data_IF_924526328393
#
_entry.id   IF_924526328393
#
_cell.length_a   1.000
_cell.length_b   1.000
_cell.length_c   1.000
_cell.angle_alpha   90.00
_cell.angle_beta   90.00
_cell.angle_gamma   90.00
#
_symmetry.space_group_name_H-M   'P 1'
#
loop_
_entity.id
_entity.type
_entity.pdbx_description
1 polymer ?
#
# COMPACT_ATOMS: atom_id res chain seq x y z
N UNK A 1 11.65 -7.02 -24.65
CA UNK A 1 9.98 -6.84 -24.76
C UNK A 1 9.69 -6.03 -23.42
N UNK A 2 8.71 -5.21 -23.16
CA UNK A 2 8.68 -4.10 -22.29
C UNK A 2 7.72 -5.23 -21.35
N UNK A 3 7.92 -4.97 -19.86
CA UNK A 3 6.81 -5.52 -18.81
C UNK A 3 7.39 -4.56 -17.79
N UNK A 4 7.04 -2.97 -18.19
CA UNK A 4 6.94 -1.91 -17.40
C UNK A 4 6.01 -1.30 -16.90
N UNK A 5 5.13 -2.93 -16.24
CA UNK A 5 3.35 -2.51 -15.84
C UNK A 5 3.35 -2.47 -14.80
N UNK A 6 2.48 -1.21 -14.13
CA UNK A 6 2.16 -1.77 -12.58
C UNK A 6 3.28 -1.54 -11.93
N UNK A 7 3.46 -0.37 -11.17
CA UNK A 7 3.50 0.82 -10.27
C UNK A 7 2.03 1.20 -10.81
N UNK A 8 0.78 0.78 -10.11
CA UNK A 8 -0.16 1.25 -9.50
C UNK A 8 0.60 1.96 -8.35
N UNK A 9 0.84 2.92 -8.19
CA UNK A 9 0.94 3.77 -6.88
C UNK A 9 -0.37 3.18 -5.90
N UNK A 10 0.11 2.53 -5.07
CA UNK A 10 -0.55 2.00 -3.72
C UNK A 10 -0.51 3.93 -3.41
N UNK A 11 -1.45 4.94 -3.65
CA UNK A 11 -1.68 5.94 -3.11
C UNK A 11 -2.45 6.27 -1.85
N UNK A 12 -1.99 6.23 -0.74
CA UNK A 12 -2.39 6.25 -0.02
C UNK A 12 -3.10 8.15 0.26
N UNK A 13 -4.11 7.86 -1.07
CA UNK A 13 -5.21 9.22 -0.83
C UNK A 13 -6.40 9.42 0.02
N UNK A 14 -5.91 9.72 1.24
CA UNK A 14 -7.18 10.59 2.16
C UNK A 14 -7.32 11.96 1.72
N UNK A 15 -8.12 12.33 2.84
CA UNK A 15 -8.60 13.77 2.75
C UNK A 15 -6.93 14.63 3.14
N UNK A 16 -7.51 16.11 3.12
CA UNK A 16 -5.93 16.84 3.18
C UNK A 16 -6.11 16.78 4.89
N UNK A 17 -5.52 16.22 5.70
CA UNK A 17 -5.28 16.12 7.00
C UNK A 17 -5.43 17.50 7.85
N UNK A 18 -4.67 18.63 6.92
CA UNK A 18 -4.51 19.99 7.47
C UNK A 18 -6.16 20.70 7.47
N UNK A 19 -6.76 20.03 6.35
CA UNK A 19 -8.54 20.75 5.99
C UNK A 19 -9.32 19.95 7.15
N UNK A 20 -8.99 18.40 7.46
CA UNK A 20 -9.83 17.70 8.26
C UNK A 20 -9.60 18.90 9.73
N UNK A 21 -8.19 18.78 9.85
CA UNK A 21 -8.59 19.63 11.56
C UNK A 21 -8.60 20.86 11.40
N UNK A 22 -8.83 21.84 10.61
CA UNK A 22 -9.65 23.47 10.30
C UNK A 22 -11.10 22.63 10.37
N UNK A 23 -11.30 21.78 10.08
CA UNK A 23 -12.55 21.52 9.63
C UNK A 23 -13.87 21.01 10.91
N UNK A 24 -12.79 20.24 12.06
CA UNK A 24 -12.71 19.62 13.75
C UNK A 24 -12.66 21.07 14.20
N UNK A 25 -11.80 22.23 14.02
CA UNK A 25 -11.85 22.71 14.88
C UNK A 25 -12.84 24.25 14.43
N UNK A 26 -13.49 23.94 13.44
CA UNK A 26 -14.91 25.11 13.28
C UNK A 26 -16.22 23.99 13.04
N UNK A 27 -15.89 22.88 13.77
CA UNK A 27 -17.15 21.98 13.90
C UNK A 27 -17.91 21.97 12.20
N UNK A 28 -17.27 21.44 11.22
CA UNK A 28 -17.75 21.58 10.06
C UNK A 28 -18.67 20.18 9.92
N UNK A 29 -19.43 20.36 10.45
CA UNK A 29 -20.53 19.19 10.05
C UNK A 29 -20.50 18.49 8.57
N UNK A 30 -20.50 19.44 7.78
CA UNK A 30 -21.03 18.84 6.20
C UNK A 30 -19.42 17.78 5.49
N UNK A 31 -18.67 19.14 6.52
CA UNK A 31 -17.25 18.39 5.23
C UNK A 31 -16.93 17.01 6.52
N UNK A 32 -17.03 17.24 7.66
CA UNK A 32 -16.89 15.86 8.39
C UNK A 32 -17.64 14.55 8.15
N UNK A 33 -18.86 14.77 7.53
CA UNK A 33 -19.87 13.88 7.43
C UNK A 33 -19.53 13.23 5.99
N UNK A 34 -19.21 13.94 5.08
CA UNK A 34 -18.37 13.87 3.58
C UNK A 34 -16.78 12.77 3.82
N UNK A 35 -16.11 13.47 4.71
CA UNK A 35 -14.45 12.65 4.72
C UNK A 35 -14.81 11.20 5.34
N UNK A 36 -15.81 11.04 6.30
CA UNK A 36 -15.74 10.00 7.06
C UNK A 36 -16.37 8.64 6.14
N UNK A 37 -17.51 9.66 5.65
CA UNK A 37 -18.22 8.51 4.65
C UNK A 37 -17.75 7.93 3.95
N UNK A 38 -16.69 7.99 2.93
CA UNK A 38 -15.66 7.75 2.37
C UNK A 38 -14.55 6.34 2.33
N UNK A 39 -14.30 6.83 4.26
CA UNK A 39 -13.07 5.91 4.46
C UNK A 39 -13.21 4.65 4.41
N UNK A 40 -14.58 4.02 4.72
CA UNK A 40 -14.49 3.11 4.97
C UNK A 40 -14.19 1.93 3.54
N UNK A 41 -15.11 2.80 2.48
CA UNK A 41 -14.51 2.35 0.96
C UNK A 41 -13.07 2.36 0.70
N UNK A 42 -12.33 3.62 1.12
CA UNK A 42 -10.78 3.71 0.84
C UNK A 42 -9.77 2.75 1.32
N UNK A 43 -10.11 2.67 2.99
CA UNK A 43 -9.67 1.84 3.68
C UNK A 43 -9.45 -0.08 3.03
N UNK A 44 -10.92 -0.11 2.69
CA UNK A 44 -11.19 -1.59 2.13
C UNK A 44 -10.66 -1.63 0.74
N UNK A 45 -10.35 -1.02 -0.36
CA UNK A 45 -9.45 -0.59 -1.60
C UNK A 45 -8.26 -1.06 -1.05
N UNK A 46 -7.70 -0.10 -0.47
CA UNK A 46 -6.07 0.09 0.08
C UNK A 46 -5.93 -1.46 0.81
N UNK A 47 -7.07 -2.46 1.09
CA UNK A 47 -6.33 -3.39 1.97
C UNK A 47 -6.42 -4.33 0.93
N UNK A 48 -6.97 -4.61 -0.18
CA UNK A 48 -7.23 -5.32 -1.32
C UNK A 48 -5.80 -5.32 -2.35
N UNK A 49 -5.49 -3.85 -2.81
CA UNK A 49 -5.17 -3.62 -3.45
C UNK A 49 -3.41 -3.88 -2.54
N UNK A 50 -2.97 -3.80 -1.25
CA UNK A 50 -1.86 -4.07 -0.72
C UNK A 50 -1.80 -5.53 -0.53
N UNK A 51 -2.88 -6.24 -0.30
CA UNK A 51 -2.82 -7.78 -0.42
C UNK A 51 -2.17 -8.21 -1.63
N UNK A 52 -2.79 -7.45 -3.04
CA UNK A 52 -2.52 -8.18 -4.19
C UNK A 52 -0.83 -7.77 -4.61
N UNK A 53 -0.14 -6.93 -3.87
CA UNK A 53 0.43 -6.49 -4.61
C UNK A 53 1.80 -7.49 -3.26
N UNK A 54 1.94 -7.44 -2.30
CA UNK A 54 2.04 -8.79 -1.64
C UNK A 54 2.23 -9.95 -1.89
N UNK A 55 0.81 -10.29 -2.64
CA UNK A 55 1.23 -11.79 -3.60
C UNK A 55 2.08 -11.71 -4.21
N UNK A 56 2.01 -10.53 -5.54
CA UNK A 56 2.83 -10.58 -6.76
C UNK A 56 4.49 -10.80 -6.11
N UNK A 57 4.61 -10.11 -5.21
CA UNK A 57 6.22 -9.93 -4.68
C UNK A 57 6.81 -11.53 -3.72
N UNK A 58 5.50 -11.78 -3.36
CA UNK A 58 5.86 -13.65 -3.20
C UNK A 58 5.66 -14.41 -4.01
N UNK A 59 5.07 -14.42 -4.94
CA UNK A 59 5.36 -15.14 -6.40
C UNK A 59 6.65 -14.52 -6.99
N UNK A 60 6.66 -13.11 -7.15
CA UNK A 60 8.22 -12.91 -7.81
C UNK A 60 9.20 -13.73 -7.02
N UNK A 61 9.02 -13.89 -5.59
CA UNK A 61 10.59 -14.24 -4.91
C UNK A 61 10.89 -15.46 -5.03
N UNK A 62 9.69 -16.28 -5.13
CA UNK A 62 9.62 -18.10 -5.42
C UNK A 62 10.07 -18.23 -6.95
N UNK A 63 9.21 -16.88 -8.02
CA UNK A 63 10.83 -17.61 -9.37
C UNK A 63 12.08 -17.12 -9.21
N UNK A 64 12.56 -16.19 -8.27
CA UNK A 64 13.38 -15.95 -8.07
C UNK A 64 14.34 -17.14 -7.52
N UNK A 65 13.75 -17.76 -6.63
CA UNK A 65 14.33 -18.63 -5.71
C UNK A 65 14.61 -20.23 -6.86
N UNK A 66 13.67 -20.24 -7.74
CA UNK A 66 13.60 -21.40 -8.77
C UNK A 66 14.52 -21.28 -9.92
N UNK A 67 14.60 -19.92 -10.46
CA UNK A 67 16.31 -19.76 -11.14
C UNK A 67 17.35 -19.61 -10.76
N UNK A 68 17.33 -19.73 -9.44
CA UNK A 68 18.68 -19.77 -8.66
C UNK A 68 19.19 -21.17 -8.83
N UNK A 69 18.25 -22.12 -8.11
CA UNK A 69 17.60 -23.58 -8.25
C UNK A 69 18.41 -24.47 -10.03
N UNK A 70 17.93 -23.55 -10.82
CA UNK A 70 17.73 -24.44 -11.87
C UNK A 70 19.50 -24.84 -12.63
N UNK A 71 20.45 -23.93 -12.11
CA UNK A 71 21.33 -24.34 -12.88
C UNK A 71 22.13 -25.90 -11.92
N UNK A 72 21.45 -25.44 -10.51
CA UNK A 72 21.84 -27.03 -9.78
C UNK A 72 21.49 -28.43 -10.06
N UNK A 73 19.79 -28.40 -10.43
CA UNK A 73 18.64 -29.13 -11.12
C UNK A 73 19.81 -29.69 -12.62
N UNK A 74 19.64 -29.35 -13.32
CA UNK A 74 20.12 -29.75 -15.07
C UNK A 74 21.77 -29.68 -14.69
N UNK A 75 22.09 -31.33 -14.64
CA UNK A 75 23.45 -31.62 -15.04
C UNK A 75 23.82 -31.70 -16.33
N UNK A 76 24.96 -30.54 -16.20
CA UNK A 76 25.53 -30.39 -17.60
C UNK A 76 24.25 -29.76 -18.81
N UNK A 77 24.60 -28.47 -19.27
CA UNK A 77 23.86 -27.79 -20.15
C UNK A 77 24.05 -29.22 -22.13
N UNK A 78 22.85 -29.53 -21.97
CA UNK A 78 22.52 -29.80 -23.59
C UNK A 78 23.22 -28.79 -24.79
N UNK A 79 23.77 -29.29 -25.26
CA UNK A 79 24.11 -28.02 -26.47
C UNK A 79 23.02 -27.58 -26.89
N UNK A 80 22.83 -26.43 -26.78
CA UNK A 80 21.64 -25.40 -27.11
C UNK A 80 20.46 -24.98 -26.29
N UNK A 81 20.94 -25.62 -25.01
CA UNK A 81 19.70 -25.40 -23.72
C UNK A 81 20.08 -24.09 -23.97
N UNK A 82 18.80 -23.02 -22.76
CA UNK A 82 18.97 -21.69 -22.45
C UNK A 82 20.18 -21.51 -21.59
N UNK A 83 20.85 -20.28 -21.91
CA UNK A 83 21.98 -19.74 -21.29
C UNK A 83 21.50 -19.60 -19.81
N UNK A 84 22.36 -20.40 -18.66
CA UNK A 84 21.51 -19.87 -16.98
C UNK A 84 21.75 -18.50 -16.73
N UNK A 85 20.79 -17.58 -16.19
CA UNK A 85 20.69 -16.46 -16.32
C UNK A 85 22.35 -16.52 -14.94
N UNK A 86 23.13 -15.13 -15.53
CA UNK A 86 24.02 -14.28 -14.95
C UNK A 86 23.61 -14.21 -12.93
N UNK A 87 24.59 -14.20 -12.34
CA UNK A 87 24.67 -14.01 -11.05
C UNK A 87 24.62 -12.65 -10.90
N UNK A 88 24.99 -11.79 -11.56
CA UNK A 88 24.37 -10.30 -11.60
C UNK A 88 22.92 -9.79 -12.12
N UNK A 89 22.52 -10.73 -13.01
CA UNK A 89 21.23 -10.31 -13.17
C UNK A 89 20.28 -10.82 -12.39
N UNK A 90 20.16 -12.22 -11.63
CA UNK A 90 19.69 -12.37 -10.23
C UNK A 90 19.91 -11.80 -9.15
N UNK A 91 20.75 -11.06 -9.01
CA UNK A 91 21.18 -9.93 -7.95
C UNK A 91 19.93 -8.93 -8.04
N UNK A 92 20.54 -8.46 -10.03
CA UNK A 92 19.53 -6.91 -9.60
C UNK A 92 17.98 -7.74 -9.81
N UNK A 93 17.50 -8.50 -9.98
CA UNK A 93 16.17 -9.23 -9.66
C UNK A 93 15.75 -9.27 -8.56
N UNK A 94 16.56 -9.57 -7.58
CA UNK A 94 16.56 -9.21 -6.29
C UNK A 94 16.06 -8.00 -5.36
N UNK A 95 17.22 -7.52 -5.93
CA UNK A 95 17.33 -5.86 -5.48
C UNK A 95 15.67 -4.85 -5.81
N UNK A 96 15.32 -5.48 -6.96
CA UNK A 96 14.08 -4.95 -7.75
C UNK A 96 13.12 -5.03 -6.70
N UNK A 97 12.82 -6.77 -6.15
CA UNK A 97 12.08 -7.47 -5.27
C UNK A 97 12.02 -6.42 -4.03
N UNK A 98 13.16 -6.65 -3.61
CA UNK A 98 13.43 -6.20 -2.05
C UNK A 98 12.53 -4.31 -2.26
N UNK A 99 13.53 -3.53 -3.37
CA UNK A 99 12.57 -2.38 -3.82
C UNK A 99 11.03 -2.23 -3.59
N UNK A 100 10.29 -2.69 -4.15
CA UNK A 100 9.05 -3.12 -4.17
C UNK A 100 8.30 -3.35 -2.80
N UNK A 101 9.22 -4.42 -2.04
CA UNK A 101 8.72 -4.76 -0.64
C UNK A 101 8.77 -3.35 0.10
N UNK A 102 10.17 -2.63 -0.02
CA UNK A 102 10.58 -1.78 0.93
C UNK A 102 8.90 -0.79 0.56
N UNK A 103 8.61 -0.26 -0.70
CA UNK A 103 7.73 0.41 -1.31
C UNK A 103 6.36 0.12 -0.18
N UNK A 104 5.77 -0.92 -0.38
CA UNK A 104 4.80 -1.42 -0.11
C UNK A 104 4.53 -1.34 1.64
N UNK A 105 5.64 -1.55 1.90
CA UNK A 105 6.00 -1.40 4.05
C UNK A 105 5.80 0.32 4.04
N UNK A 106 6.21 1.37 3.13
CA UNK A 106 6.08 2.56 3.18
C UNK A 106 4.77 3.10 3.52
N UNK A 107 4.06 2.69 2.86
CA UNK A 107 2.95 3.03 2.14
C UNK A 107 2.10 2.62 3.08
N UNK A 108 1.92 1.05 3.43
CA UNK A 108 1.52 0.55 4.84
C UNK A 108 1.41 1.41 6.23
N UNK A 109 2.82 1.88 6.38
CA UNK A 109 3.06 2.55 7.77
C UNK A 109 2.60 4.13 7.10
N UNK A 110 2.09 4.24 5.83
CA UNK A 110 1.76 6.15 5.88
C UNK A 110 0.49 5.62 6.03
N UNK A 111 -0.49 4.41 5.31
CA UNK A 111 -1.72 4.36 5.72
C UNK A 111 -2.18 4.07 7.05
N UNK A 112 -1.22 3.42 7.65
CA UNK A 112 -1.52 3.27 9.51
C UNK A 112 -1.77 4.88 9.63
N UNK A 113 -1.22 5.19 9.68
CA UNK A 113 -0.65 6.82 10.09
C UNK A 113 -1.76 7.88 9.79
N UNK A 114 -2.13 7.54 8.91
CA UNK A 114 -3.26 8.23 8.38
C UNK A 114 -4.38 8.00 8.91
N UNK A 115 -4.71 6.27 9.01
CA UNK A 115 -5.84 6.10 9.64
C UNK A 115 -6.30 6.65 11.29
N UNK A 116 -4.75 6.24 11.48
CA UNK A 116 -5.33 7.08 13.52
C UNK A 116 -5.22 8.50 13.31
N UNK A 117 -4.48 9.02 12.70
CA UNK A 117 -4.87 10.34 12.79
C UNK A 117 -6.18 10.65 12.42
N UNK A 118 -7.10 9.89 11.41
CA UNK A 118 -8.49 10.43 11.33
C UNK A 118 -9.74 10.05 12.49
N UNK A 119 -9.05 8.77 12.50
CA UNK A 119 -9.88 8.43 14.17
C UNK A 119 -9.73 9.54 15.32
N UNK A 120 -8.67 9.72 15.65
CA UNK A 120 -8.04 10.58 16.42
C UNK A 120 -9.03 12.38 16.58
N UNK A 121 -9.37 12.65 15.10
CA UNK A 121 -10.05 13.88 14.53
C UNK A 121 -11.20 13.98 14.57
N UNK A 122 -11.88 12.37 14.21
CA UNK A 122 -13.18 12.19 14.62
C UNK A 122 -13.48 11.85 16.20
N UNK A 123 -12.76 11.23 16.99
CA UNK A 123 -13.16 11.79 18.48
C UNK A 123 -13.42 12.80 18.48
N UNK A 124 -11.95 13.48 18.41
CA UNK A 124 -12.49 15.47 18.69
C UNK A 124 -13.26 15.66 18.74
N UNK A 125 -13.89 15.64 17.13
CA UNK A 125 -14.97 16.59 16.71
C UNK A 125 -16.30 15.54 17.32
N UNK A 126 -16.56 14.17 17.75
CA UNK A 126 -17.86 13.91 18.43
C UNK A 126 -17.63 14.38 19.83
N UNK A 127 -16.82 14.45 20.63
CA UNK A 127 -16.71 15.01 22.07
C UNK A 127 -16.78 16.41 22.18
N UNK A 128 -15.80 18.02 21.17
CA UNK A 128 -16.64 19.29 20.90
C UNK A 128 -17.17 19.25 20.15
N UNK A 129 -17.76 18.63 19.50
CA UNK A 129 -18.70 19.56 17.65
C UNK A 129 -20.18 18.68 18.27
N UNK A 130 -20.68 17.53 18.49
CA UNK A 130 -21.77 16.94 18.56
C UNK A 130 -22.18 16.56 19.51
N UNK A 131 -22.01 17.46 20.54
CA UNK A 131 -22.90 16.88 21.87
C UNK A 131 -23.39 18.47 21.88
N UNK A 132 -23.37 19.53 21.37
CA UNK A 132 -24.04 20.76 21.03
C UNK A 132 -25.06 20.88 20.40
N UNK A 133 -25.34 20.05 19.64
CA UNK A 133 -26.81 19.84 18.52
C UNK A 133 -27.98 19.62 19.82
N UNK A 134 -27.86 19.10 20.89
CA UNK A 134 -28.99 18.41 21.49
C UNK A 134 -29.92 19.15 22.15
N UNK A 135 -29.53 20.44 22.51
CA UNK A 135 -30.11 21.76 23.59
C UNK A 135 -31.04 22.84 22.70
N UNK A 136 -31.37 22.56 21.76
CA UNK A 136 -32.34 23.20 20.55
C UNK A 136 -32.88 22.64 19.57
N UNK A 137 -34.06 21.69 20.65
CA UNK A 137 -35.16 21.40 19.75
C UNK A 137 -36.20 21.20 20.84
#
# INVERSE_FOLDING_TARGET
MAALLFAAALSAEGPDLAALDKAVARCDAKFMTATFSAEPQRRRAFAIDAYHEQESIVAARRALAMKRLAPVLVAAPAAGGPVPASNADLDREASLIAERQQELDDVRMLSSQRDQLLDLMRQQYLAKCATGKSDER
#
